data_IF_450162227562
#
_entry.id   IF_450162227562
#
_cell.length_a   1.000
_cell.length_b   1.000
_cell.length_c   1.000
_cell.angle_alpha   90.00
_cell.angle_beta   90.00
_cell.angle_gamma   90.00
#
_symmetry.space_group_name_H-M   'P 1'
#
loop_
_entity.id
_entity.type
_entity.pdbx_description
1 polymer ?
#
# COMPACT_ATOMS: atom_id res chain seq x y z
N UNK A 1 64.03 1.77 -53.01
CA UNK A 1 63.29 2.72 -52.68
C UNK A 1 61.83 2.80 -52.22
N UNK A 2 61.97 2.49 -51.16
CA UNK A 2 60.67 2.18 -50.48
C UNK A 2 59.57 3.42 -50.85
N UNK A 3 57.85 2.63 -51.19
CA UNK A 3 56.84 3.76 -50.42
C UNK A 3 55.29 2.21 -50.33
N UNK A 4 55.24 2.04 -49.44
CA UNK A 4 54.18 1.19 -48.65
C UNK A 4 52.99 2.59 -48.66
N UNK A 5 52.49 2.46 -49.37
CA UNK A 5 50.96 3.16 -49.37
C UNK A 5 49.86 2.86 -48.35
N UNK A 6 49.65 3.13 -47.45
CA UNK A 6 48.77 1.97 -46.11
C UNK A 6 47.35 2.56 -46.61
N UNK A 7 46.24 1.90 -46.64
CA UNK A 7 45.16 2.46 -46.49
C UNK A 7 44.26 2.99 -45.01
N UNK A 8 43.77 4.60 -45.19
CA UNK A 8 43.72 4.82 -44.18
C UNK A 8 42.52 4.31 -43.61
N UNK A 9 42.30 4.18 -42.59
CA UNK A 9 41.27 3.15 -41.59
C UNK A 9 40.23 4.44 -41.66
N UNK A 10 38.86 4.48 -42.05
CA UNK A 10 37.74 5.19 -41.40
C UNK A 10 37.78 5.45 -40.53
N UNK A 11 37.43 6.47 -39.38
CA UNK A 11 37.24 6.23 -38.00
C UNK A 11 35.90 6.43 -38.23
N UNK A 12 35.00 5.61 -37.64
CA UNK A 12 33.60 5.57 -37.66
C UNK A 12 33.45 6.38 -36.39
N UNK A 13 33.02 7.62 -36.47
CA UNK A 13 32.76 8.51 -35.11
C UNK A 13 31.48 7.80 -34.44
N UNK A 14 31.74 7.25 -33.50
CA UNK A 14 30.44 7.37 -32.47
C UNK A 14 29.42 8.65 -32.24
N UNK A 15 28.14 8.79 -32.31
CA UNK A 15 27.27 10.29 -32.30
C UNK A 15 27.75 10.38 -30.91
N UNK A 16 28.15 11.42 -29.87
CA UNK A 16 28.47 12.00 -28.67
C UNK A 16 26.66 11.98 -28.32
N UNK A 17 26.87 10.83 -27.66
CA UNK A 17 25.50 10.58 -26.70
C UNK A 17 25.86 11.53 -25.19
N UNK A 18 24.96 12.54 -25.50
CA UNK A 18 24.91 13.48 -24.43
C UNK A 18 24.61 12.65 -23.21
N UNK A 19 25.25 12.12 -22.03
CA UNK A 19 24.50 11.35 -20.92
C UNK A 19 23.33 12.45 -20.51
N UNK A 20 22.45 11.57 -20.34
CA UNK A 20 21.30 12.12 -19.76
C UNK A 20 21.54 11.87 -18.34
N UNK A 21 21.89 13.11 -17.53
CA UNK A 21 22.02 12.11 -15.87
C UNK A 21 20.71 11.29 -15.56
N UNK A 22 21.35 10.18 -14.66
CA UNK A 22 20.27 9.35 -14.62
C UNK A 22 19.14 10.38 -13.24
N UNK A 23 17.92 10.41 -13.32
CA UNK A 23 17.05 10.72 -11.91
C UNK A 23 17.58 10.82 -10.70
N UNK A 24 17.76 10.84 -9.65
CA UNK A 24 18.24 10.87 -8.68
C UNK A 24 17.13 9.75 -7.57
N UNK A 25 17.87 9.07 -6.55
CA UNK A 25 17.30 8.11 -6.07
C UNK A 25 15.57 8.35 -5.37
N UNK A 26 16.17 9.59 -5.11
CA UNK A 26 14.51 10.61 -4.48
C UNK A 26 13.77 10.60 -4.97
N UNK A 27 14.03 10.89 -6.45
CA UNK A 27 12.72 10.77 -7.68
C UNK A 27 12.00 9.21 -7.51
N UNK A 28 12.46 8.38 -6.93
CA UNK A 28 11.67 6.88 -7.02
C UNK A 28 10.73 7.10 -5.74
N UNK A 29 9.24 7.14 -5.67
CA UNK A 29 8.61 7.33 -4.77
C UNK A 29 7.62 5.72 -4.47
N UNK A 30 7.88 5.04 -5.13
CA UNK A 30 7.78 3.10 -4.91
C UNK A 30 8.78 2.79 -4.76
N UNK A 31 8.53 1.27 -3.82
CA UNK A 31 9.77 0.78 -3.77
C UNK A 31 10.10 0.05 -5.02
N UNK A 32 9.04 -0.70 -5.98
CA UNK A 32 9.24 -1.13 -7.14
C UNK A 32 9.97 -0.37 -7.71
N UNK A 33 9.66 0.95 -8.31
CA UNK A 33 10.29 2.27 -8.88
C UNK A 33 11.74 2.38 -9.02
N UNK A 34 11.93 2.02 -7.24
CA UNK A 34 13.45 2.48 -6.86
C UNK A 34 14.17 1.74 -7.44
N UNK A 35 14.01 0.03 -6.88
CA UNK A 35 14.42 -1.09 -6.57
C UNK A 35 15.24 -1.55 -8.17
N UNK A 36 14.00 -0.87 -9.38
CA UNK A 36 14.49 -0.72 -11.00
C UNK A 36 15.57 0.35 -10.86
N UNK A 37 15.78 0.80 -10.56
CA UNK A 37 16.48 2.07 -10.93
C UNK A 37 18.09 1.81 -10.25
N UNK A 38 19.05 1.99 -11.32
CA UNK A 38 20.56 1.48 -10.68
C UNK A 38 21.32 1.76 -9.92
N UNK A 39 22.03 1.37 -8.82
CA UNK A 39 22.14 2.14 -8.07
C UNK A 39 21.48 2.59 -6.58
N UNK A 40 20.24 2.90 -6.97
CA UNK A 40 19.26 2.77 -5.82
C UNK A 40 18.94 1.57 -4.68
N UNK A 41 18.21 1.90 -3.62
CA UNK A 41 17.78 0.95 -2.67
C UNK A 41 16.83 1.88 -2.00
N UNK A 42 16.07 0.31 -1.49
CA UNK A 42 14.69 1.04 -0.76
C UNK A 42 14.74 0.85 0.81
N UNK A 43 14.52 2.34 1.49
CA UNK A 43 14.33 2.05 2.89
C UNK A 43 12.89 1.58 3.49
N UNK A 44 12.50 0.81 4.11
CA UNK A 44 11.55 0.11 3.85
C UNK A 44 10.47 0.70 5.74
N UNK A 45 11.58 1.29 6.26
CA UNK A 45 10.98 2.28 7.44
C UNK A 45 10.90 3.68 6.93
N UNK A 46 11.43 4.30 6.29
CA UNK A 46 11.66 5.63 5.62
C UNK A 46 10.52 6.04 4.90
N UNK A 47 10.42 4.84 4.11
CA UNK A 47 9.54 5.17 2.67
C UNK A 47 10.22 5.66 1.62
N UNK A 48 11.91 5.56 1.51
CA UNK A 48 12.05 6.58 0.69
C UNK A 48 13.05 5.89 -0.09
N UNK A 49 13.52 6.34 -1.68
CA UNK A 49 14.63 5.50 -2.33
C UNK A 49 15.95 6.09 -1.60
N UNK A 50 17.07 5.44 -1.07
CA UNK A 50 18.13 5.94 -1.31
C UNK A 50 19.65 5.59 -1.95
N UNK A 51 20.90 6.53 -2.16
CA UNK A 51 21.89 5.94 -3.15
C UNK A 51 22.08 5.35 -2.28
N UNK A 52 22.91 4.26 -3.28
CA UNK A 52 24.17 3.43 -2.65
C UNK A 52 25.19 3.90 -1.88
N UNK A 53 25.48 4.78 -2.86
CA UNK A 53 26.90 6.11 -2.28
C UNK A 53 26.63 6.68 -0.97
N UNK A 54 25.24 7.02 -0.80
CA UNK A 54 24.75 8.04 0.44
C UNK A 54 24.45 7.19 1.59
N UNK A 55 24.11 5.90 1.50
CA UNK A 55 23.26 4.89 2.72
C UNK A 55 24.38 5.05 3.91
N UNK A 56 25.36 4.47 3.34
CA UNK A 56 25.81 4.26 5.24
C UNK A 56 26.25 5.48 5.75
N UNK A 57 25.95 6.70 5.51
CA UNK A 57 25.91 8.11 6.29
C UNK A 57 24.74 8.26 6.25
N UNK A 58 23.13 8.16 5.57
CA UNK A 58 22.22 8.47 5.54
C UNK A 58 21.35 7.96 6.38
N UNK A 59 21.73 6.42 6.40
CA UNK A 59 21.34 5.27 7.27
C UNK A 59 22.10 4.79 9.00
N UNK A 60 23.07 5.90 9.11
CA UNK A 60 23.82 5.97 10.39
C UNK A 60 22.48 5.74 11.35
N UNK A 61 22.98 5.20 12.19
CA UNK A 61 22.04 5.01 13.81
C UNK A 61 20.67 3.92 13.35
N UNK A 62 20.59 3.26 12.17
CA UNK A 62 19.41 2.42 11.78
C UNK A 62 18.62 2.78 11.69
N UNK A 63 18.29 4.34 11.23
CA UNK A 63 17.37 5.04 10.70
C UNK A 63 16.58 4.90 10.09
N UNK A 64 16.94 3.69 8.37
CA UNK A 64 16.36 3.19 7.51
C UNK A 64 15.58 1.83 7.86
N UNK A 65 15.64 1.09 8.93
CA UNK A 65 15.45 0.03 9.33
C UNK A 65 15.93 -1.01 7.96
N UNK A 66 15.12 -1.72 7.61
CA UNK A 66 15.68 -2.56 6.65
C UNK A 66 15.56 -1.62 5.22
N UNK A 67 16.57 -1.89 4.59
CA UNK A 67 17.31 -1.76 3.77
C UNK A 67 17.18 -2.65 2.14
N UNK A 68 16.45 -2.62 1.27
CA UNK A 68 15.78 -3.58 0.07
C UNK A 68 17.04 -3.18 -1.21
N UNK A 69 17.86 -4.29 -1.62
CA UNK A 69 18.17 -4.09 -2.80
C UNK A 69 17.21 -5.05 -4.06
N UNK A 70 17.98 -4.78 -5.56
CA UNK A 70 17.17 -5.37 -6.39
C UNK A 70 16.44 -5.99 -6.47
N UNK A 71 17.37 -7.25 -5.57
CA UNK A 71 16.82 -8.23 -5.65
C UNK A 71 15.50 -9.34 -4.81
N UNK A 72 15.47 -7.91 -3.66
CA UNK A 72 14.16 -8.21 -3.22
C UNK A 72 12.70 -7.44 -2.87
N UNK A 73 13.27 -7.11 -4.29
CA UNK A 73 11.65 -6.59 -5.29
C UNK A 73 10.17 -7.92 -4.29
N UNK A 74 10.60 -8.32 -4.33
CA UNK A 74 9.32 -9.52 -3.47
C UNK A 74 8.88 -9.13 -2.07
N UNK A 75 10.08 -8.40 -1.29
CA UNK A 75 10.03 -7.72 0.30
C UNK A 75 9.25 -6.67 0.07
N UNK A 76 8.67 -5.97 -1.17
CA UNK A 76 8.60 -4.91 -1.04
C UNK A 76 7.24 -4.83 -0.34
N UNK A 77 6.74 -3.47 0.46
CA UNK A 77 5.52 -3.58 1.22
C UNK A 77 4.34 -2.94 0.26
N UNK A 78 3.47 -3.62 0.39
CA UNK A 78 2.40 -3.27 -0.10
C UNK A 78 1.78 -1.88 -0.05
N UNK A 79 1.46 -1.61 -0.49
CA UNK A 79 0.64 0.31 -0.50
C UNK A 79 -1.03 0.08 -0.07
N UNK A 80 -0.78 1.31 1.01
CA UNK A 80 -2.09 0.83 1.87
C UNK A 80 -3.21 0.32 1.19
N UNK A 81 -3.43 1.09 0.10
CA UNK A 81 -4.68 1.08 -0.94
C UNK A 81 -5.00 -0.41 -1.55
N UNK A 82 -4.15 -1.49 -1.53
CA UNK A 82 -4.03 -2.43 -1.71
C UNK A 82 -5.17 -3.68 -0.31
N UNK A 83 -5.13 -2.82 0.46
CA UNK A 83 -6.10 -3.44 1.95
C UNK A 83 -7.77 -2.88 1.67
N UNK A 84 -8.72 -3.83 1.25
CA UNK A 84 -10.01 -2.99 1.45
C UNK A 84 -10.47 -3.41 2.64
N UNK A 85 -9.91 -3.94 3.56
CA UNK A 85 -10.48 -4.10 4.90
C UNK A 85 -9.72 -3.60 5.97
N UNK A 86 -10.69 -2.83 6.98
CA UNK A 86 -9.88 -1.97 8.21
C UNK A 86 -9.12 -3.26 8.44
N UNK A 87 -9.66 -4.27 8.76
CA UNK A 87 -8.78 -4.96 10.17
C UNK A 87 -7.17 -5.65 9.48
N UNK A 88 -7.49 -5.46 8.49
CA UNK A 88 -6.14 -5.76 7.27
C UNK A 88 -5.38 -4.54 6.98
N UNK A 89 -6.48 -3.45 6.72
CA UNK A 89 -5.42 -2.16 7.06
C UNK A 89 -4.55 -1.56 7.84
N UNK A 90 -5.40 -1.87 9.63
CA UNK A 90 -4.22 -1.26 10.61
C UNK A 90 -3.69 -2.39 11.06
N UNK A 91 -3.20 -3.51 10.75
CA UNK A 91 -2.30 -4.32 10.90
C UNK A 91 -0.59 -3.88 10.61
N UNK A 92 -0.99 -2.59 9.73
CA UNK A 92 0.41 -2.34 8.78
C UNK A 92 0.55 -0.81 9.56
N UNK A 93 1.18 -0.54 9.90
CA UNK A 93 1.70 0.60 11.27
C UNK A 93 1.85 2.30 10.08
N UNK A 94 2.35 1.74 8.69
CA UNK A 94 2.53 3.38 7.93
C UNK A 94 0.96 3.84 7.38
N UNK A 95 -0.40 2.49 8.15
CA UNK A 95 -1.44 3.05 7.09
C UNK A 95 -2.83 3.45 8.40
N UNK A 96 -3.31 3.85 7.57
CA UNK A 96 -5.31 3.55 8.85
C UNK A 96 -6.42 4.03 7.96
N UNK A 97 -7.43 4.08 8.47
CA UNK A 97 -8.63 3.94 7.74
C UNK A 97 -9.40 4.92 7.69
N UNK A 98 -9.61 5.26 6.62
CA UNK A 98 -10.46 6.30 6.47
C UNK A 98 -12.23 5.84 6.52
N UNK A 99 -13.05 5.95 7.30
CA UNK A 99 -14.21 5.52 7.59
C UNK A 99 -15.20 6.50 6.63
N UNK A 100 -16.15 5.28 5.86
CA UNK A 100 -17.37 5.89 5.58
C UNK A 100 -18.68 6.47 6.65
N UNK A 101 -19.14 7.35 6.63
CA UNK A 101 -20.28 7.43 7.32
C UNK A 101 -21.41 6.43 7.41
N UNK A 102 -21.52 5.87 8.53
CA UNK A 102 -22.63 4.93 8.34
C UNK A 102 -22.68 3.49 7.83
N UNK A 103 -22.16 3.58 7.01
CA UNK A 103 -21.47 1.93 6.41
C UNK A 103 -20.65 1.39 7.45
N UNK A 104 -21.50 0.23 7.02
CA UNK A 104 -21.10 -0.48 8.09
C UNK A 104 -19.29 -1.56 8.00
N UNK A 105 -18.31 -0.62 8.35
CA UNK A 105 -16.72 -0.58 8.39
C UNK A 105 -16.30 -0.48 6.85
N UNK A 106 -17.57 0.12 5.94
CA UNK A 106 -16.79 0.44 4.67
C UNK A 106 -16.05 1.40 5.07
N UNK A 107 -15.22 1.81 3.83
CA UNK A 107 -14.06 2.94 3.96
C UNK A 107 -12.53 2.55 3.37
N UNK A 108 -11.63 3.55 3.11
CA UNK A 108 -10.45 3.50 2.24
C UNK A 108 -9.18 3.71 3.26
N UNK A 109 -8.45 2.48 2.88
CA UNK A 109 -7.15 2.31 3.52
C UNK A 109 -6.16 3.52 2.77
N UNK A 110 -5.96 4.35 4.34
CA UNK A 110 -4.45 5.64 2.86
C UNK A 110 -3.37 5.64 4.16
N UNK A 111 -2.36 6.04 3.99
CA UNK A 111 -1.40 5.93 4.26
C UNK A 111 -1.30 7.34 5.65
N UNK A 112 -0.59 7.42 6.90
CA UNK A 112 -1.24 8.60 7.83
C UNK A 112 -0.43 8.01 8.82
N UNK A 113 -0.57 8.72 9.70
CA UNK A 113 -0.30 8.40 11.61
C UNK A 113 -1.26 8.27 12.21
N UNK A 114 -0.77 8.43 13.70
CA UNK A 114 -2.18 8.67 14.82
C UNK A 114 -2.38 9.94 14.83
N UNK A 115 -2.43 10.46 14.27
CA UNK A 115 -3.36 11.95 14.18
C UNK A 115 -3.97 12.01 12.95
N UNK A 116 -3.30 11.57 11.81
CA UNK A 116 -4.20 12.07 10.43
C UNK A 116 -3.66 11.27 9.46
N UNK A 117 -4.44 11.28 8.16
CA UNK A 117 -3.90 10.86 6.78
C UNK A 117 -2.72 12.00 6.59
N UNK A 118 -2.02 11.09 5.68
CA UNK A 118 -0.92 12.16 5.18
C UNK A 118 -1.43 12.96 4.22
N UNK A 119 -2.70 12.47 3.51
CA UNK A 119 -2.96 13.14 2.51
C UNK A 119 -4.06 14.67 3.05
N UNK A 120 -4.32 15.15 4.17
CA UNK A 120 -4.57 16.11 4.64
C UNK A 120 -5.89 15.37 5.86
N UNK A 121 -7.06 15.16 5.27
CA UNK A 121 -8.16 14.46 6.22
C UNK A 121 -8.94 13.76 5.00
N UNK A 122 -9.76 13.06 5.47
CA UNK A 122 -10.37 11.65 5.00
C UNK A 122 -11.43 12.26 4.32
N UNK A 123 -11.85 13.39 4.13
CA UNK A 123 -13.02 14.04 2.76
C UNK A 123 -12.03 13.87 1.94
N UNK A 124 -10.85 14.51 1.59
CA UNK A 124 -9.45 14.52 0.76
C UNK A 124 -9.34 13.25 0.23
N UNK A 125 -9.53 12.08 1.08
CA UNK A 125 -8.95 10.34 0.44
C UNK A 125 -10.00 10.57 -0.08
N UNK A 126 -11.16 10.46 0.04
CA UNK A 126 -12.61 10.41 -0.34
C UNK A 126 -12.58 10.79 -1.37
N UNK A 127 -12.57 11.78 -1.85
CA UNK A 127 -12.94 12.45 -3.36
C UNK A 127 -12.03 12.11 -4.24
N UNK A 128 -10.48 12.31 -3.66
CA UNK A 128 -9.59 11.87 -4.61
C UNK A 128 -10.02 10.02 -5.40
N UNK A 129 -10.84 9.20 -4.49
CA UNK A 129 -11.27 8.49 -4.85
C UNK A 129 -12.60 8.33 -5.88
N UNK A 130 -12.93 9.00 -5.31
CA UNK A 130 -14.63 9.27 -5.88
C UNK A 130 -14.22 9.89 -7.78
N UNK A 131 -13.15 10.51 -7.57
CA UNK A 131 -12.75 11.32 -9.34
C UNK A 131 -11.91 10.23 -9.77
N UNK A 132 -11.58 9.30 -9.20
CA UNK A 132 -11.20 8.17 -10.27
C UNK A 132 -11.86 6.96 -10.68
N UNK A 133 -13.43 7.52 -9.93
CA UNK A 133 -14.93 6.73 -10.81
C UNK A 133 -15.70 7.95 -11.91
N UNK A 134 -15.24 8.49 -11.34
CA UNK A 134 -16.15 9.93 -11.85
C UNK A 134 -15.15 11.09 -12.87
N UNK A 135 -14.99 10.42 -14.10
CA UNK A 135 -14.19 11.44 -15.06
C UNK A 135 -14.47 12.76 -15.03
N UNK A 136 -13.55 13.57 -14.78
CA UNK A 136 -13.46 14.96 -14.61
C UNK A 136 -14.49 15.62 -15.49
N UNK A 137 -16.11 16.18 -15.27
CA UNK A 137 -17.32 17.13 -15.24
C UNK A 137 -16.84 18.41 -14.15
N UNK A 138 -15.79 19.12 -15.54
CA UNK A 138 -15.70 20.70 -14.87
C UNK A 138 -17.42 21.63 -14.98
N UNK A 139 -17.94 21.38 -14.11
CA UNK A 139 -19.84 21.92 -13.69
C UNK A 139 -19.38 22.74 -11.78
N UNK A 140 -20.07 23.71 -12.44
CA UNK A 140 -20.12 24.79 -11.30
C UNK A 140 -20.61 24.74 -10.01
N UNK A 141 -19.94 25.24 -9.27
CA UNK A 141 -20.58 25.48 -7.95
C UNK A 141 -21.23 25.66 -7.04
N UNK A 142 -22.32 25.07 -7.29
CA UNK A 142 -23.64 25.25 -6.24
C UNK A 142 -24.14 23.98 -5.32
N UNK A 143 -23.58 22.92 -5.53
CA UNK A 143 -24.09 22.00 -4.52
C UNK A 143 -22.84 21.72 -3.22
N UNK A 144 -22.25 22.77 -2.64
CA UNK A 144 -21.32 22.40 -1.41
C UNK A 144 -22.41 22.63 0.14
N UNK A 145 -23.90 22.11 0.02
CA UNK A 145 -24.45 22.91 0.98
C UNK A 145 -25.00 20.70 1.20
N UNK A 146 -24.69 19.99 0.58
CA UNK A 146 -24.86 18.85 0.79
C UNK A 146 -23.97 17.61 1.55
N UNK A 147 -22.76 18.08 1.24
CA UNK A 147 -21.40 17.21 1.48
C UNK A 147 -21.12 17.75 2.96
N UNK A 148 -21.68 18.81 3.81
CA UNK A 148 -21.11 18.69 4.98
C UNK A 148 -22.12 18.35 5.95
N UNK A 149 -22.76 17.37 6.13
CA UNK A 149 -22.98 16.16 6.92
C UNK A 149 -22.39 15.17 6.55
N UNK A 150 -21.53 14.65 5.43
CA UNK A 150 -20.86 13.26 5.71
C UNK A 150 -19.42 13.25 6.35
N UNK A 151 -19.58 13.08 7.87
CA UNK A 151 -18.42 12.87 8.55
C UNK A 151 -17.94 11.76 8.12
N UNK A 152 -16.31 11.75 7.62
CA UNK A 152 -15.74 10.35 7.59
C UNK A 152 -14.43 10.87 8.85
N UNK A 153 -14.73 9.48 9.27
CA UNK A 153 -13.36 9.73 10.10
C UNK A 153 -12.28 8.71 9.84
N UNK A 154 -11.52 8.92 10.79
CA UNK A 154 -9.80 8.43 11.21
C UNK A 154 -10.02 7.41 11.82
N UNK A 155 -9.45 6.06 11.60
CA UNK A 155 -9.12 4.95 12.55
C UNK A 155 -7.80 4.71 11.84
N UNK A 156 -6.97 4.82 13.03
CA UNK A 156 -5.61 4.18 13.18
C UNK A 156 -5.19 3.00 13.98
N UNK A 157 -5.87 3.40 15.26
CA UNK A 157 -5.83 1.61 16.05
C UNK A 157 -6.82 1.02 16.12
N UNK A 158 -7.98 1.40 15.86
CA UNK A 158 -9.04 0.53 16.29
C UNK A 158 -9.98 1.15 15.33
N UNK A 159 -10.62 -0.23 14.43
CA UNK A 159 -11.84 0.07 13.19
C UNK A 159 -12.87 0.56 13.63
N UNK A 160 -13.41 1.11 13.07
CA UNK A 160 -14.96 1.67 13.28
C UNK A 160 -15.45 0.53 13.68
N UNK A 161 -16.86 0.69 14.10
CA UNK A 161 -17.69 -0.71 14.47
C UNK A 161 -18.51 -1.02 12.84
N UNK A 162 -18.20 -2.22 13.46
CA UNK A 162 -18.38 -2.93 11.76
C UNK A 162 -19.43 -4.19 12.54
N UNK A 163 -19.90 -5.32 11.41
CA UNK A 163 -20.24 -6.21 11.62
C UNK A 163 -19.99 -7.13 10.44
N UNK A 164 -18.77 -7.65 10.38
CA UNK A 164 -17.73 -8.20 9.97
C UNK A 164 -18.86 -9.82 9.16
N UNK A 165 -19.76 -9.97 10.00
CA UNK A 165 -20.83 -10.90 9.25
C UNK A 165 -21.50 -10.68 8.27
N UNK A 166 -22.33 -9.44 8.38
CA UNK A 166 -23.62 -9.00 7.28
C UNK A 166 -22.44 -9.00 6.19
N UNK A 167 -21.39 -8.13 6.06
CA UNK A 167 -20.45 -7.58 4.93
C UNK A 167 -19.49 -8.24 4.38
N UNK A 168 -19.52 -9.34 5.37
CA UNK A 168 -18.76 -10.29 4.54
C UNK A 168 -16.65 -10.50 4.46
N UNK A 169 -16.71 -9.35 5.70
CA UNK A 169 -15.49 -9.26 5.84
C UNK A 169 -14.52 -9.88 7.09
N UNK A 170 -15.52 -10.84 7.35
CA UNK A 170 -14.88 -11.65 8.37
C UNK A 170 -13.95 -13.07 7.93
N UNK A 171 -13.01 -14.23 8.44
CA UNK A 171 -12.40 -14.88 7.66
C UNK A 171 -12.71 -16.22 8.27
N UNK A 172 -14.06 -16.36 8.87
CA UNK A 172 -14.41 -17.88 9.30
C UNK A 172 -14.76 -18.30 7.91
N UNK A 173 -14.51 -20.11 8.18
CA UNK A 173 -14.95 -21.38 7.31
C UNK A 173 -16.24 -21.50 6.88
N UNK A 174 -16.85 -20.90 5.88
CA UNK A 174 -18.01 -20.96 5.19
C UNK A 174 -18.61 -22.54 5.85
N UNK A 175 -18.36 -23.50 5.61
CA UNK A 175 -18.79 -24.96 5.58
C UNK A 175 -18.81 -25.54 7.25
N UNK A 176 -18.05 -24.86 7.90
CA UNK A 176 -17.26 -25.16 9.37
C UNK A 176 -17.74 -24.24 10.49
N UNK A 177 -17.72 -23.37 10.36
CA UNK A 177 -17.42 -22.35 10.66
C UNK A 177 -18.74 -21.70 10.49
N UNK A 178 -19.24 -20.89 11.98
CA UNK A 178 -20.60 -19.35 11.64
C UNK A 178 -19.75 -18.41 12.30
N UNK A 179 -19.75 -17.38 11.71
CA UNK A 179 -19.67 -16.00 12.42
C UNK A 179 -20.60 -15.26 13.33
N UNK A 180 -19.80 -15.16 14.53
CA UNK A 180 -20.31 -14.20 15.20
C UNK A 180 -20.03 -12.80 15.27
N UNK A 181 -20.73 -11.60 15.29
CA UNK A 181 -19.97 -9.97 15.62
C UNK A 181 -20.07 -10.12 16.91
N UNK A 182 -19.44 -9.38 17.29
CA UNK A 182 -18.36 -8.71 18.70
C UNK A 182 -18.64 -7.33 18.99
N UNK A 183 -18.58 -6.56 19.56
CA UNK A 183 -18.24 -4.95 19.71
C UNK A 183 -16.77 -4.77 18.99
N UNK A 184 -16.06 -5.07 19.05
CA UNK A 184 -14.40 -4.97 18.35
C UNK A 184 -14.47 -6.02 17.67
N UNK A 185 -14.34 -6.57 16.27
CA UNK A 185 -14.51 -7.36 15.48
C UNK A 185 -15.29 -8.94 15.42
N UNK A 186 -14.94 -9.62 15.05
CA UNK A 186 -15.59 -10.91 15.02
C UNK A 186 -15.13 -12.35 15.75
N UNK A 187 -15.84 -13.32 15.78
CA UNK A 187 -15.54 -14.63 16.10
C UNK A 187 -16.30 -15.89 15.26
N UNK A 188 -15.58 -16.49 15.15
CA UNK A 188 -15.18 -18.21 14.20
C UNK A 188 -15.96 -19.31 15.14
N UNK A 189 -17.00 -19.64 15.24
CA UNK A 189 -17.44 -20.61 15.85
C UNK A 189 -18.01 -21.60 15.35
N UNK A 190 -17.79 -23.07 15.50
CA UNK A 190 -17.76 -24.66 14.85
C UNK A 190 -19.31 -24.78 14.66
N UNK A 191 -19.36 -24.92 13.56
CA UNK A 191 -21.56 -25.02 12.87
C UNK A 191 -21.61 -25.90 13.26
N UNK A 192 -23.20 -26.37 13.20
CA UNK A 192 -23.47 -27.89 13.65
C UNK A 192 -22.82 -29.21 13.12
N UNK A 193 -22.76 -29.96 13.42
CA UNK A 193 -22.34 -31.18 13.18
C UNK A 193 -20.66 -31.09 13.07
N UNK A 194 -19.83 -29.79 13.55
CA UNK A 194 -18.47 -29.43 13.54
C UNK A 194 -18.22 -29.37 15.38
N UNK A 195 -16.90 -29.53 15.39
CA UNK A 195 -16.63 -29.26 17.15
C UNK A 195 -14.93 -28.93 16.69
N UNK A 196 -14.43 -27.80 17.94
CA UNK A 196 -13.11 -27.31 18.37
C UNK A 196 -12.04 -28.66 17.95
N UNK A 197 -11.58 -28.50 16.84
CA UNK A 197 -10.01 -29.02 16.66
C UNK A 197 -8.90 -28.90 17.21
N UNK A 198 -7.92 -28.84 16.67
CA UNK A 198 -6.14 -28.07 17.33
C UNK A 198 -5.93 -27.30 16.60
N UNK A 199 -6.57 -26.86 15.15
CA UNK A 199 -6.25 -25.56 14.67
C UNK A 199 -7.59 -25.36 13.79
N UNK A 200 -8.82 -26.29 13.20
CA UNK A 200 -9.65 -25.44 12.87
C UNK A 200 -11.07 -26.92 13.16
N UNK A 201 -12.36 -26.27 12.85
CA UNK A 201 -13.44 -27.06 13.09
C UNK A 201 -13.62 -27.97 12.62
N UNK A 202 -13.50 -29.43 13.00
CA UNK A 202 -13.91 -30.87 12.71
C UNK A 202 -14.87 -31.60 12.93
N UNK A 203 -15.44 -32.33 11.68
CA UNK A 203 -16.44 -32.75 11.27
C UNK A 203 -17.19 -33.99 12.31
N UNK A 204 -18.24 -34.60 13.27
CA UNK A 204 -18.52 -34.79 13.85
C UNK A 204 -19.23 -36.22 13.03
N UNK A 205 -18.87 -37.25 13.00
CA UNK A 205 -19.30 -38.43 12.14
C UNK A 205 -20.08 -39.32 12.95
N UNK A 206 -21.60 -39.24 12.60
CA UNK A 206 -22.13 -40.69 13.59
C UNK A 206 -22.03 -41.53 13.39
N UNK A 207 -22.08 -42.28 14.21
CA UNK A 207 -21.38 -43.99 14.45
C UNK A 207 -22.40 -44.89 14.01
#
# INVERSE_FOLDING_TARGET
>A
MFTHLQLAAVASEKPNQVAVCLAPCTAHRTCVDCLFAPGCRWSTRLRECVSTASQPAYCAGGVCGLVLEENDSAHCPEPCHAFTQCSSCLRHGPCGWCAAPGENGEGICAEGNSERPMKGDCFKVMDENLKLLEGESDEDDELANANSTMHYSWHYVKCPKENECQNGHHSCADEAEICVDLDDGFECKCGEGYKPGTANCVPVCPQ
#
